data_IF_399709387383
#
_entry.id   IF_399709387383
#
_cell.length_a   1.000
_cell.length_b   1.000
_cell.length_c   1.000
_cell.angle_alpha   90.00
_cell.angle_beta   90.00
_cell.angle_gamma   90.00
#
_symmetry.space_group_name_H-M   'P 1'
#
loop_
_entity.id
_entity.type
_entity.pdbx_description
1 polymer ?
#
# COMPACT_ATOMS: atom_id res chain seq x y z
N UNK A 1 69.59 49.97 11.31
CA UNK A 1 68.56 49.69 12.04
C UNK A 1 66.91 49.66 10.90
N UNK A 2 67.11 48.33 10.44
CA UNK A 2 65.40 48.31 10.30
C UNK A 2 65.37 47.20 9.79
N UNK A 3 64.83 45.75 10.23
CA UNK A 3 64.18 44.48 10.19
C UNK A 3 63.43 43.97 9.08
N UNK A 4 63.18 43.47 8.25
CA UNK A 4 62.29 42.16 7.73
C UNK A 4 61.50 42.20 7.81
N UNK A 5 60.31 42.27 6.60
CA UNK A 5 59.08 41.30 6.82
C UNK A 5 59.05 40.89 5.63
N UNK A 6 59.13 39.56 5.45
CA UNK A 6 59.67 38.26 4.44
C UNK A 6 58.22 37.61 3.99
N UNK A 7 57.75 37.70 2.80
CA UNK A 7 57.25 36.77 1.85
C UNK A 7 55.65 36.30 2.47
N UNK A 8 54.70 36.40 1.86
CA UNK A 8 54.00 35.67 2.27
C UNK A 8 52.61 35.71 1.07
N UNK A 9 53.09 34.81 -0.47
CA UNK A 9 52.35 34.87 -1.39
C UNK A 9 52.39 33.68 -2.38
N UNK A 10 52.19 32.53 -1.37
CA UNK A 10 52.07 31.47 -1.70
C UNK A 10 51.51 30.31 -1.16
N UNK A 11 49.88 30.75 -0.46
CA UNK A 11 49.44 30.02 -0.24
C UNK A 11 48.03 30.22 -0.75
N UNK A 12 47.38 30.19 -1.79
CA UNK A 12 45.74 31.03 -1.99
C UNK A 12 45.38 30.45 -3.60
N UNK A 13 45.97 28.71 -3.76
CA UNK A 13 45.16 28.70 -5.27
C UNK A 13 45.57 26.77 -4.63
N UNK A 14 44.79 26.33 -3.70
CA UNK A 14 44.01 25.19 -3.43
C UNK A 14 42.78 24.88 -3.03
N UNK A 15 41.99 25.93 -3.09
CA UNK A 15 41.02 25.92 -2.34
C UNK A 15 39.64 26.50 -3.79
N UNK A 16 39.84 26.26 -5.19
CA UNK A 16 39.09 26.61 -5.99
C UNK A 16 38.87 25.87 -6.85
N UNK A 17 38.29 24.31 -6.44
CA UNK A 17 38.31 23.01 -6.99
C UNK A 17 37.38 22.21 -6.09
N UNK A 18 36.31 22.74 -5.70
CA UNK A 18 35.19 21.98 -4.85
C UNK A 18 33.78 22.09 -5.72
N UNK A 19 34.05 23.25 -6.69
CA UNK A 19 32.38 23.85 -7.24
C UNK A 19 32.33 23.11 -8.44
N UNK A 20 33.35 21.72 -8.92
CA UNK A 20 32.86 20.99 -10.21
C UNK A 20 31.66 20.14 -9.54
N UNK A 21 30.70 19.95 -10.16
CA UNK A 21 28.99 19.29 -10.15
C UNK A 21 29.59 17.56 -9.90
N UNK A 22 29.15 17.78 -8.39
CA UNK A 22 29.02 16.33 -7.94
C UNK A 22 28.12 15.97 -8.44
N UNK A 23 27.70 15.16 -9.85
CA UNK A 23 26.84 14.41 -9.97
C UNK A 23 27.12 13.16 -8.78
N UNK A 24 25.91 13.25 -8.26
CA UNK A 24 26.11 12.14 -7.12
C UNK A 24 26.05 10.62 -7.84
N UNK A 25 27.34 10.08 -7.65
CA UNK A 25 27.56 8.95 -8.23
C UNK A 25 26.18 8.24 -8.57
N UNK A 26 25.54 7.45 -9.61
CA UNK A 26 24.58 6.85 -9.75
C UNK A 26 24.93 5.66 -8.95
N UNK A 27 23.93 4.71 -8.31
CA UNK A 27 23.80 3.31 -8.15
C UNK A 27 24.41 2.69 -9.31
N UNK A 28 25.61 1.65 -8.89
CA UNK A 28 25.70 0.94 -9.88
C UNK A 28 25.22 -0.70 -9.56
N UNK A 29 24.72 -1.45 -11.04
CA UNK A 29 23.96 -2.76 -10.39
C UNK A 29 24.05 -3.23 -11.87
N UNK A 30 24.30 -4.70 -11.61
CA UNK A 30 24.74 -5.64 -12.75
C UNK A 30 23.31 -6.10 -12.77
N UNK A 31 22.86 -6.05 -13.64
CA UNK A 31 21.06 -6.83 -13.48
C UNK A 31 21.44 -8.02 -14.17
N UNK A 32 22.42 -8.63 -14.75
CA UNK A 32 22.40 -9.99 -14.60
C UNK A 32 23.12 -10.84 -13.90
N UNK A 33 24.17 -10.04 -12.39
CA UNK A 33 24.12 -10.90 -11.57
C UNK A 33 23.51 -10.61 -10.13
N UNK A 34 22.47 -11.91 -9.69
CA UNK A 34 21.94 -11.53 -8.70
C UNK A 34 22.46 -11.24 -7.41
N UNK A 35 24.10 -11.25 -6.97
CA UNK A 35 24.34 -10.86 -6.20
C UNK A 35 24.79 -9.73 -5.90
N UNK A 36 24.52 -8.64 -6.89
CA UNK A 36 24.98 -7.40 -7.51
C UNK A 36 23.25 -6.82 -7.13
N UNK A 37 22.34 -7.48 -7.63
CA UNK A 37 20.81 -7.46 -7.42
C UNK A 37 20.44 -7.88 -6.19
N UNK A 38 21.03 -8.28 -5.40
CA UNK A 38 20.80 -8.03 -3.64
C UNK A 38 21.53 -7.05 -3.08
N UNK A 39 22.60 -7.09 -3.41
CA UNK A 39 23.49 -5.52 -3.34
C UNK A 39 22.37 -4.48 -2.91
N UNK A 40 22.33 -4.48 -4.19
CA UNK A 40 21.43 -2.91 -4.54
C UNK A 40 20.16 -3.25 -4.05
N UNK A 41 19.49 -3.80 -3.81
CA UNK A 41 18.04 -3.66 -2.92
C UNK A 41 18.40 -3.99 -1.45
N UNK A 42 19.58 -4.42 -0.73
CA UNK A 42 19.56 -4.25 0.35
C UNK A 42 20.00 -2.43 0.84
N UNK A 43 20.65 -2.11 -0.29
CA UNK A 43 20.95 -0.49 0.26
C UNK A 43 19.33 0.33 0.03
N UNK A 44 18.52 -0.20 -0.57
CA UNK A 44 17.61 0.37 -1.30
C UNK A 44 16.51 0.13 0.07
N UNK A 45 16.45 -0.69 0.35
CA UNK A 45 16.03 -1.40 2.20
C UNK A 45 16.26 -0.44 3.17
N UNK A 46 17.63 -0.30 3.12
CA UNK A 46 18.36 -0.06 4.25
C UNK A 46 17.58 1.71 4.51
N UNK A 47 17.63 2.35 3.39
CA UNK A 47 17.24 3.78 2.79
C UNK A 47 15.84 3.45 3.00
N UNK A 48 14.26 2.78 3.26
CA UNK A 48 13.48 2.76 3.03
C UNK A 48 13.03 2.59 4.45
N UNK A 49 13.53 1.86 5.00
CA UNK A 49 13.81 1.69 6.91
C UNK A 49 14.02 2.92 7.44
N UNK A 50 15.10 3.59 6.81
CA UNK A 50 15.80 4.87 7.52
C UNK A 50 14.39 6.09 7.80
N UNK A 51 13.13 5.89 6.97
CA UNK A 51 12.15 6.83 7.24
C UNK A 51 10.89 5.96 8.27
N UNK A 52 11.31 5.05 8.77
CA UNK A 52 10.37 3.96 9.41
C UNK A 52 11.09 4.08 11.39
N UNK A 53 10.39 5.31 11.84
CA UNK A 53 10.50 5.73 13.36
C UNK A 53 9.64 5.02 14.71
N UNK A 54 8.69 4.10 14.04
CA UNK A 54 7.97 2.95 14.95
C UNK A 54 8.23 2.94 15.85
N UNK A 55 9.63 2.54 16.36
CA UNK A 55 10.38 1.26 17.33
C UNK A 55 10.85 2.45 18.09
N UNK A 56 10.80 3.51 17.93
CA UNK A 56 11.47 4.26 18.87
C UNK A 56 10.70 5.15 19.69
N UNK A 57 11.28 5.00 21.23
CA UNK A 57 10.18 5.75 22.29
C UNK A 57 9.25 6.49 22.02
N UNK A 58 8.20 6.21 22.48
CA UNK A 58 6.94 7.01 22.08
C UNK A 58 6.12 7.32 21.11
N UNK A 59 6.99 6.53 20.04
CA UNK A 59 6.41 6.39 18.78
C UNK A 59 5.06 5.43 18.40
N UNK A 60 4.48 5.33 17.54
CA UNK A 60 3.54 4.04 17.08
C UNK A 60 4.21 3.05 16.13
N UNK A 61 3.97 1.50 16.72
CA UNK A 61 4.99 0.35 16.18
C UNK A 61 4.29 0.31 14.69
N UNK A 62 4.69 0.12 13.47
CA UNK A 62 4.00 -0.34 12.49
C UNK A 62 3.72 0.93 11.24
N UNK A 63 3.73 2.02 11.56
CA UNK A 63 2.66 2.48 10.82
C UNK A 63 4.26 3.85 10.57
N UNK A 64 4.75 4.35 9.33
CA UNK A 64 5.17 5.66 8.93
C UNK A 64 5.17 6.97 9.60
N UNK A 65 5.57 7.56 9.48
CA UNK A 65 5.51 9.20 10.45
C UNK A 65 4.11 9.53 9.37
N UNK A 66 3.10 10.06 10.06
CA UNK A 66 1.60 10.38 9.79
C UNK A 66 0.76 9.82 10.91
N UNK A 67 -0.25 10.81 9.73
CA UNK A 67 -1.05 11.31 9.02
C UNK A 67 -1.07 12.73 9.12
N UNK A 68 -0.89 13.38 7.87
CA UNK A 68 -1.02 15.00 8.22
C UNK A 68 -1.67 15.39 9.00
N UNK A 69 -0.99 16.56 9.98
CA UNK A 69 0.25 16.83 10.32
C UNK A 69 1.80 16.31 10.20
N UNK A 70 1.26 15.44 11.19
CA UNK A 70 2.31 14.65 11.96
C UNK A 70 3.34 13.81 10.87
N UNK A 71 3.45 13.84 9.70
CA UNK A 71 4.03 13.43 8.55
C UNK A 71 3.34 13.05 7.42
N UNK A 72 4.01 12.43 6.21
CA UNK A 72 2.90 12.51 5.26
C UNK A 72 2.41 11.75 4.76
N UNK A 73 2.70 10.40 5.54
CA UNK A 73 1.89 9.06 4.87
C UNK A 73 0.39 8.71 5.61
N UNK A 74 0.09 8.26 4.75
CA UNK A 74 -1.60 7.69 5.87
C UNK A 74 -1.31 6.25 6.03
N UNK A 75 -1.75 5.99 7.22
CA UNK A 75 -1.60 4.71 7.81
C UNK A 75 -1.67 3.22 7.23
N UNK A 76 -2.56 3.19 5.66
CA UNK A 76 -2.68 1.88 4.57
C UNK A 76 -1.03 1.84 4.44
N UNK A 77 -0.03 2.94 3.94
CA UNK A 77 1.02 3.11 2.92
C UNK A 77 2.28 2.08 3.93
N UNK A 78 1.76 2.22 5.51
CA UNK A 78 2.60 1.34 5.97
C UNK A 78 2.90 -0.80 5.90
N UNK A 79 1.43 -0.43 6.18
CA UNK A 79 0.83 -1.76 5.64
C UNK A 79 0.88 -2.49 4.20
N UNK A 80 1.19 -1.48 3.19
CA UNK A 80 2.25 -2.06 1.99
C UNK A 80 3.46 -2.09 1.91
N UNK A 81 4.12 -1.15 2.74
CA UNK A 81 5.60 -1.13 3.42
C UNK A 81 6.25 -2.23 3.83
N UNK A 82 5.31 -2.99 4.64
CA UNK A 82 6.29 -4.14 5.71
C UNK A 82 4.98 -5.35 4.32
N UNK A 83 4.66 -5.02 3.26
CA UNK A 83 4.12 -6.39 2.00
C UNK A 83 5.29 -6.16 1.45
N UNK A 84 6.13 -5.04 0.87
CA UNK A 84 7.33 -5.04 0.43
C UNK A 84 8.55 -5.60 1.23
N UNK A 85 8.71 -5.18 2.12
CA UNK A 85 10.07 -5.70 3.07
C UNK A 85 9.75 -7.59 2.87
N UNK A 86 8.66 -8.23 3.07
CA UNK A 86 8.09 -9.57 3.22
C UNK A 86 9.02 -10.17 1.94
N UNK A 87 8.45 -9.48 0.47
CA UNK A 87 8.87 -9.90 -0.25
C UNK A 87 10.19 -9.36 -0.88
N UNK A 88 10.78 -8.45 0.05
CA UNK A 88 12.32 -8.38 0.15
C UNK A 88 13.09 -9.36 0.42
N UNK A 89 12.48 -10.00 1.96
CA UNK A 89 13.14 -11.16 2.30
C UNK A 89 13.12 -12.75 1.27
N UNK A 90 12.12 -12.84 1.01
CA UNK A 90 11.74 -14.21 -0.20
C UNK A 90 12.65 -13.84 -0.95
N UNK A 91 12.89 -12.94 -1.77
CA UNK A 91 13.63 -12.79 -3.12
C UNK A 91 14.98 -13.02 -3.03
N UNK A 92 15.16 -12.11 -1.46
CA UNK A 92 17.03 -12.25 -1.35
C UNK A 92 17.68 -13.13 0.23
N UNK A 93 16.40 -13.58 0.64
CA UNK A 93 17.06 -13.80 1.73
C UNK A 93 17.21 -13.75 3.11
N UNK A 94 17.18 -12.24 2.68
CA UNK A 94 17.60 -10.86 3.94
C UNK A 94 17.13 -10.90 4.73
N UNK A 95 17.23 -11.57 6.07
CA UNK A 95 16.35 -11.33 7.70
C UNK A 95 16.08 -10.30 7.98
N UNK A 96 17.00 -9.07 7.81
CA UNK A 96 17.19 -8.08 8.68
C UNK A 96 16.02 -7.70 9.60
N UNK A 97 15.08 -7.30 8.63
CA UNK A 97 13.86 -6.92 8.74
C UNK A 97 12.72 -7.27 9.63
N UNK A 98 12.76 -9.00 9.59
CA UNK A 98 11.90 -9.62 9.74
C UNK A 98 10.86 -9.38 10.75
N UNK A 99 11.49 -9.36 12.12
CA UNK A 99 11.51 -9.24 13.85
C UNK A 99 10.59 -7.73 13.43
N UNK A 100 10.59 -6.91 13.23
CA UNK A 100 10.06 -5.71 13.23
C UNK A 100 8.45 -5.33 12.68
N UNK A 101 8.93 -6.22 10.91
CA UNK A 101 7.70 -6.63 10.32
C UNK A 101 6.82 -7.44 10.66
N UNK A 102 6.91 -8.33 11.87
CA UNK A 102 6.20 -9.22 12.39
C UNK A 102 5.76 -8.55 13.83
N UNK A 103 6.10 -7.92 14.24
CA UNK A 103 5.80 -6.66 15.64
C UNK A 103 5.28 -5.84 15.01
N UNK A 104 5.13 -5.17 14.07
CA UNK A 104 4.76 -3.99 13.68
C UNK A 104 3.08 -4.28 12.86
N UNK A 105 3.38 -5.34 11.94
CA UNK A 105 2.02 -5.92 11.33
C UNK A 105 1.11 -6.78 12.47
N UNK A 106 1.37 -7.33 13.37
CA UNK A 106 0.92 -7.84 14.58
C UNK A 106 0.23 -6.85 15.29
N UNK A 107 0.84 -6.05 15.88
CA UNK A 107 0.25 -4.20 16.12
C UNK A 107 -0.99 -3.84 15.89
N UNK A 108 -0.48 -3.34 14.22
CA UNK A 108 -1.59 -2.68 13.68
C UNK A 108 -3.03 -3.78 13.39
N UNK A 109 -2.84 -5.07 13.62
CA UNK A 109 -4.36 -6.17 13.77
C UNK A 109 -4.96 -5.33 14.56
N UNK A 110 -4.74 -4.80 15.94
CA UNK A 110 -5.51 -4.64 17.04
C UNK A 110 -6.66 -5.59 17.48
N UNK A 111 -6.50 -5.89 18.41
CA UNK A 111 -7.50 -7.24 19.25
C UNK A 111 -8.81 -6.02 19.68
N UNK A 112 -10.02 -6.89 19.81
CA UNK A 112 -10.19 -7.93 19.64
C UNK A 112 -10.52 -8.43 18.23
N UNK A 113 -10.78 -8.03 17.36
CA UNK A 113 -11.13 -8.58 16.01
C UNK A 113 -9.64 -9.43 15.09
N UNK A 114 -8.66 -8.67 15.27
CA UNK A 114 -7.77 -8.64 14.82
C UNK A 114 -7.75 -8.58 13.23
N UNK A 115 -8.47 -7.59 12.71
CA UNK A 115 -9.02 -7.59 11.35
C UNK A 115 -8.35 -5.93 10.58
N UNK A 116 -6.99 -5.43 11.38
CA UNK A 116 -6.71 -4.05 10.82
C UNK A 116 -7.82 -2.92 10.72
N UNK A 117 -8.84 -2.64 11.68
CA UNK A 117 -9.69 -1.81 11.79
C UNK A 117 -9.09 -0.70 13.30
N UNK A 118 -7.56 -0.65 13.10
CA UNK A 118 -7.40 0.11 14.75
C UNK A 118 -8.21 1.24 14.83
N UNK A 119 -9.01 1.36 16.15
CA UNK A 119 -9.79 2.83 16.07
C UNK A 119 -8.79 3.90 16.10
N UNK A 120 -8.13 4.28 16.43
CA UNK A 120 -7.05 5.51 16.28
C UNK A 120 -6.98 6.03 15.03
N UNK A 121 -7.35 4.80 13.32
CA UNK A 121 -7.50 5.08 12.22
C UNK A 121 -8.57 5.46 11.69
N UNK A 122 -10.08 5.46 12.29
CA UNK A 122 -11.08 5.39 12.01
C UNK A 122 -11.67 6.32 11.18
N UNK A 123 -10.71 8.16 11.12
CA UNK A 123 -11.06 8.90 10.77
C UNK A 123 -10.55 8.50 8.91
N UNK A 124 -9.52 7.46 8.48
CA UNK A 124 -8.92 8.04 7.08
C UNK A 124 -9.28 5.85 6.57
N UNK A 125 -10.51 5.24 7.61
CA UNK A 125 -9.92 3.73 7.57
C UNK A 125 -10.92 3.34 6.04
N UNK A 126 -10.21 3.33 5.36
CA UNK A 126 -11.33 2.39 3.97
C UNK A 126 -10.92 1.22 3.60
N UNK A 127 -11.80 0.45 3.06
CA UNK A 127 -11.58 -0.81 2.37
C UNK A 127 -10.28 -1.33 2.04
N UNK A 128 -10.09 -0.31 1.01
CA UNK A 128 -8.25 0.15 0.64
C UNK A 128 -7.57 0.01 1.49
N UNK A 129 -7.45 0.69 2.68
CA UNK A 129 -6.60 1.04 3.69
C UNK A 129 -6.11 -0.16 4.36
N UNK A 130 -7.73 -1.17 4.98
CA UNK A 130 -7.69 -2.45 5.19
C UNK A 130 -7.02 -3.56 4.82
N UNK A 131 -7.52 -3.33 3.59
CA UNK A 131 -7.08 -4.43 2.29
C UNK A 131 -5.30 -4.41 2.18
N UNK A 132 -4.66 -3.27 2.03
CA UNK A 132 -3.52 -3.43 1.52
C UNK A 132 -2.52 -3.93 2.96
N UNK A 133 -3.17 -4.04 4.42
CA UNK A 133 -2.50 -5.34 5.54
C UNK A 133 -3.04 -6.12 4.83
N UNK A 134 -4.27 -6.57 4.94
CA UNK A 134 -4.65 -7.95 5.07
C UNK A 134 -4.22 -8.73 3.96
N UNK A 135 -3.44 -7.96 2.49
CA UNK A 135 -2.71 -8.66 1.62
C UNK A 135 -1.38 -8.61 1.77
N UNK A 136 -0.76 -8.07 2.54
CA UNK A 136 0.72 -7.98 3.21
C UNK A 136 0.10 -9.38 4.01
N UNK A 137 -0.39 -9.05 5.09
CA UNK A 137 -0.71 -10.40 5.86
C UNK A 137 -0.85 -12.06 4.93
N UNK A 138 -1.66 -12.04 4.23
CA UNK A 138 -1.71 -13.22 3.13
C UNK A 138 -0.74 -13.61 2.85
N UNK A 139 0.39 -11.91 1.77
CA UNK A 139 1.66 -12.53 1.41
C UNK A 139 2.62 -13.29 2.59
N UNK A 140 2.73 -12.61 3.55
CA UNK A 140 3.11 -13.61 5.11
C UNK A 140 3.02 -15.05 5.00
N UNK A 141 1.80 -15.59 4.99
CA UNK A 141 1.25 -16.79 4.90
C UNK A 141 1.92 -17.58 3.46
N UNK A 142 1.65 -17.08 2.58
CA UNK A 142 1.84 -17.04 1.22
C UNK A 142 3.22 -17.86 0.83
N UNK A 143 4.05 -16.94 1.22
CA UNK A 143 6.14 -16.84 1.24
C UNK A 143 6.43 -17.90 2.61
N UNK A 144 5.18 -17.86 3.17
CA UNK A 144 6.28 -18.87 4.64
C UNK A 144 7.03 -17.38 5.08
N UNK A 145 6.54 -16.17 5.67
CA UNK A 145 7.33 -15.59 6.60
C UNK A 145 7.17 -16.12 7.91
N UNK A 146 8.04 -15.78 8.93
CA UNK A 146 8.36 -16.43 10.34
C UNK A 146 6.74 -15.90 10.52
N UNK A 147 6.03 -16.73 11.17
CA UNK A 147 5.09 -16.85 11.83
C UNK A 147 4.81 -15.76 13.29
N UNK A 148 4.07 -15.38 13.62
CA UNK A 148 3.86 -14.43 15.18
C UNK A 148 4.01 -15.91 16.03
N UNK A 149 4.43 -15.68 17.19
CA UNK A 149 4.05 -16.48 18.54
C UNK A 149 2.77 -17.06 18.65
N UNK A 150 2.83 -18.48 19.01
CA UNK A 150 1.33 -18.79 19.21
C UNK A 150 0.22 -18.82 19.46
N UNK A 151 0.47 -17.74 20.71
CA UNK A 151 -0.81 -16.69 21.46
C UNK A 151 -0.79 -15.48 20.78
N UNK A 152 -0.57 -15.05 19.58
CA UNK A 152 -0.83 -14.20 18.68
C UNK A 152 -1.46 -14.23 17.66
N UNK A 153 -2.66 -13.61 16.63
CA UNK A 153 -3.00 -13.72 15.32
C UNK A 153 -2.29 -13.85 14.51
N UNK A 154 -2.21 -15.02 13.82
CA UNK A 154 -1.67 -15.60 12.81
C UNK A 154 -1.68 -14.92 11.10
N UNK A 155 -1.11 -14.98 10.20
CA UNK A 155 -0.79 -14.69 9.07
C UNK A 155 -2.41 -14.53 8.35
N UNK A 156 -2.28 -16.51 8.12
CA UNK A 156 -3.91 -16.53 7.44
C UNK A 156 -4.50 -16.11 8.15
N UNK A 157 -4.55 -16.13 9.03
CA UNK A 157 -6.07 -16.00 10.23
C UNK A 157 -6.26 -14.36 10.11
N UNK A 158 -5.68 -13.16 9.77
CA UNK A 158 -5.42 -11.82 9.78
C UNK A 158 -6.04 -11.62 8.15
N UNK A 159 -5.58 -12.51 7.45
CA UNK A 159 -6.06 -12.26 5.88
C UNK A 159 -7.58 -12.72 6.11
N UNK A 160 -7.75 -13.68 6.41
CA UNK A 160 -9.55 -14.21 7.05
C UNK A 160 -10.65 -13.06 7.37
N UNK A 161 -9.82 -12.19 8.66
CA UNK A 161 -10.49 -11.47 9.41
C UNK A 161 -10.83 -9.97 8.02
N UNK A 162 -9.99 -10.00 7.53
CA UNK A 162 -9.90 -8.60 6.89
C UNK A 162 -11.32 -9.09 6.01
N UNK A 163 -10.94 -10.31 5.01
CA UNK A 163 -11.80 -10.59 3.75
C UNK A 163 -13.57 -10.86 4.45
N UNK A 164 -13.63 -11.24 6.18
CA UNK A 164 -14.32 -11.64 6.09
C UNK A 164 -15.71 -10.31 7.05
N UNK A 165 -14.77 -9.25 7.64
CA UNK A 165 -15.09 -7.98 7.82
C UNK A 165 -15.58 -7.37 6.58
N UNK A 166 -14.84 -6.99 4.92
CA UNK A 166 -14.85 -6.74 4.13
C UNK A 166 -16.47 -7.68 3.33
N UNK A 167 -16.37 -8.66 3.52
CA UNK A 167 -17.44 -9.70 3.17
C UNK A 167 -18.91 -9.24 3.75
N UNK A 168 -18.55 -8.76 4.91
CA UNK A 168 -20.06 -8.07 5.83
C UNK A 168 -20.33 -7.07 5.12
N UNK A 169 -19.55 -6.06 4.63
CA UNK A 169 -20.02 -4.63 4.67
C UNK A 169 -20.20 -4.81 2.76
N UNK A 170 -20.57 -5.77 1.90
CA UNK A 170 -20.96 -5.96 0.73
C UNK A 170 -22.56 -5.41 0.35
N UNK A 171 -22.48 -4.55 -0.21
CA UNK A 171 -24.16 -3.37 -0.25
C UNK A 171 -24.16 -3.67 -1.66
N UNK A 172 -25.99 -4.56 -1.57
CA UNK A 172 -26.30 -5.40 -3.02
C UNK A 172 -27.32 -3.78 -3.33
N UNK A 173 -28.19 -2.88 -2.48
CA UNK A 173 -29.16 -1.87 -2.70
C UNK A 173 -28.18 -0.29 -3.60
N UNK A 174 -27.12 -0.21 -3.25
CA UNK A 174 -26.68 0.67 -4.06
C UNK A 174 -25.88 -0.12 -4.81
N UNK A 175 -25.86 0.30 -6.27
CA UNK A 175 -25.16 0.08 -7.25
C UNK A 175 -25.36 -1.64 -7.74
N UNK A 176 -26.01 -2.29 -7.13
CA UNK A 176 -26.05 -3.50 -7.33
C UNK A 176 -24.97 -4.52 -6.42
N UNK A 177 -24.51 -3.84 -6.10
CA UNK A 177 -23.13 -4.46 -5.29
C UNK A 177 -22.11 -3.65 -4.74
N UNK A 178 -20.99 -4.50 -4.46
CA UNK A 178 -19.30 -3.52 -4.25
C UNK A 178 -19.35 -2.98 -2.98
N UNK A 179 -18.16 -2.36 -2.82
CA UNK A 179 -17.73 -1.84 -1.53
C UNK A 179 -17.57 -0.54 -1.48
N UNK A 180 -17.87 0.37 -0.92
CA UNK A 180 -17.64 1.51 -0.54
C UNK A 180 -16.46 2.09 -0.24
N UNK A 181 -15.84 2.73 -0.43
CA UNK A 181 -14.73 3.38 -0.42
C UNK A 181 -14.23 3.61 0.75
N UNK A 182 -14.96 3.97 1.99
CA UNK A 182 -14.90 4.47 3.56
C UNK A 182 -15.53 3.65 3.95
N UNK A 183 -14.96 3.26 5.06
CA UNK A 183 -15.49 2.03 6.17
C UNK A 183 -16.57 2.81 7.12
N UNK A 184 -16.37 3.88 7.63
CA UNK A 184 -17.55 4.50 8.57
C UNK A 184 -18.08 5.45 7.66
N UNK A 185 -19.25 5.37 7.60
CA UNK A 185 -20.57 6.58 6.70
C UNK A 185 -20.30 7.68 6.38
N UNK A 186 -19.73 7.93 8.12
CA UNK A 186 -18.77 9.42 8.44
C UNK A 186 -17.91 10.17 7.88
N UNK A 187 -17.21 9.34 7.09
CA UNK A 187 -15.81 9.77 6.33
C UNK A 187 -16.11 10.26 5.13
N UNK A 188 -15.35 11.08 4.64
CA UNK A 188 -15.74 11.79 3.14
C UNK A 188 -15.09 10.32 2.24
N UNK A 189 -16.30 10.35 0.92
CA UNK A 189 -15.73 9.46 0.33
C UNK A 189 -16.74 8.10 0.35
N UNK A 190 -17.35 8.01 1.36
CA UNK A 190 -17.86 7.11 1.40
C UNK A 190 -19.76 6.47 0.64
N UNK A 191 -20.20 7.88 0.26
CA UNK A 191 -20.68 7.57 -1.23
C UNK A 191 -19.51 7.22 -2.43
N UNK A 192 -18.63 7.19 -2.72
CA UNK A 192 -17.99 6.81 -3.77
C UNK A 192 -17.15 5.26 -3.61
N UNK A 193 -17.84 4.17 -4.40
CA UNK A 193 -17.59 3.34 -4.69
C UNK A 193 -16.35 2.96 -5.49
N UNK A 194 -15.14 2.79 -5.53
CA UNK A 194 -13.86 2.94 -5.77
C UNK A 194 -13.69 1.46 -6.42
N UNK A 195 -12.66 1.89 -7.25
CA UNK A 195 -12.14 0.40 -7.96
C UNK A 195 -11.07 -0.26 -6.94
N UNK A 196 -10.13 0.04 -6.13
CA UNK A 196 -8.97 0.03 -5.10
C UNK A 196 -10.31 -0.80 -4.03
N UNK A 197 -10.82 -0.27 -3.91
CA UNK A 197 -11.55 -1.25 -2.32
C UNK A 197 -12.44 -2.75 -2.89
N UNK A 198 -12.78 -2.64 -3.95
CA UNK A 198 -13.44 -3.43 -4.88
C UNK A 198 -12.18 -4.93 -4.82
N UNK A 199 -11.05 -4.08 -5.63
CA UNK A 199 -10.09 -5.21 -6.25
C UNK A 199 -9.13 -5.84 -5.22
N UNK A 200 -9.08 -5.04 -4.19
CA UNK A 200 -8.11 -5.87 -3.18
C UNK A 200 -8.87 -6.63 -2.18
N UNK A 201 -10.77 -6.20 -2.25
CA UNK A 201 -11.42 -7.36 -1.78
C UNK A 201 -11.39 -8.45 -2.60
N UNK A 202 -11.71 -8.29 -3.74
CA UNK A 202 -11.13 -9.78 -5.20
C UNK A 202 -10.13 -10.37 -4.72
N UNK A 203 -8.66 -9.53 -4.81
CA UNK A 203 -7.49 -10.21 -4.60
C UNK A 203 -7.11 -11.26 -3.21
N UNK A 204 -7.75 -10.74 -2.40
CA UNK A 204 -7.83 -11.52 -1.05
C UNK A 204 -8.40 -12.30 -1.38
N UNK A 205 -9.82 -12.72 -1.89
CA UNK A 205 -10.73 -13.78 -1.90
C UNK A 205 -10.24 -14.27 -2.47
N UNK A 206 -9.84 -14.29 -3.59
CA UNK A 206 -8.73 -14.92 -4.58
C UNK A 206 -7.56 -15.43 -4.37
N UNK A 207 -6.63 -15.47 -3.06
CA UNK A 207 -5.64 -15.72 -2.89
C UNK A 207 -6.36 -16.70 -1.55
N UNK A 208 -7.16 -16.37 -1.23
CA UNK A 208 -7.18 -17.38 -0.02
C UNK A 208 -8.43 -18.23 -0.48
N UNK A 209 -9.08 -18.29 -1.29
CA UNK A 209 -9.81 -19.39 -2.35
C UNK A 209 -8.46 -20.51 -2.88
N UNK A 210 -7.22 -19.91 -3.29
CA UNK A 210 -6.23 -20.97 -3.51
C UNK A 210 -5.55 -21.21 -2.25
N UNK A 211 -5.25 -20.90 -1.53
CA UNK A 211 -4.29 -20.39 -0.25
C UNK A 211 -4.77 -22.10 0.23
N UNK A 212 -6.68 -21.89 0.62
CA UNK A 212 -7.41 -22.89 1.67
C UNK A 212 -7.84 -24.04 1.15
N UNK A 213 -7.97 -24.03 -0.73
CA UNK A 213 -9.04 -24.61 -1.48
C UNK A 213 -10.60 -24.88 -1.13
N UNK A 214 -10.81 -23.52 -0.56
CA UNK A 214 -12.27 -23.14 -0.08
C UNK A 214 -13.15 -22.39 -1.41
N UNK A 215 -14.27 -22.93 -2.16
CA UNK A 215 -14.75 -22.31 -3.16
C UNK A 215 -15.57 -21.15 -2.58
N UNK A 216 -15.41 -21.06 -1.53
CA UNK A 216 -16.80 -19.81 -1.20
C UNK A 216 -15.61 -18.87 -0.75
N UNK A 217 -14.79 -18.11 -1.42
CA UNK A 217 -13.66 -17.35 -1.09
C UNK A 217 -13.60 -17.34 -2.94
N UNK A 218 -13.85 -18.38 -3.87
CA UNK A 218 -14.14 -18.14 -5.32
C UNK A 218 -15.10 -17.84 -5.94
N UNK A 219 -16.03 -18.09 -5.36
CA UNK A 219 -17.32 -17.49 -5.40
C UNK A 219 -17.69 -15.96 -5.36
N UNK A 220 -16.58 -15.41 -4.28
CA UNK A 220 -16.81 -14.04 -3.82
C UNK A 220 -16.22 -13.22 -4.86
N UNK A 221 -14.66 -14.19 -5.56
CA UNK A 221 -13.60 -13.40 -6.14
C UNK A 221 -14.28 -13.10 -7.65
N UNK A 222 -15.18 -13.91 -7.89
CA UNK A 222 -15.89 -14.31 -8.96
C UNK A 222 -17.24 -12.34 -8.88
N UNK A 223 -17.67 -12.93 -7.86
CA UNK A 223 -18.91 -11.51 -7.44
C UNK A 223 -17.79 -10.42 -7.62
N UNK A 224 -17.07 -10.28 -7.08
CA UNK A 224 -16.12 -9.32 -7.03
C UNK A 224 -16.35 -8.47 -8.40
N UNK A 225 -15.33 -9.20 -9.27
CA UNK A 225 -15.24 -9.20 -10.65
C UNK A 225 -16.55 -9.02 -11.60
N UNK A 226 -17.41 -10.04 -11.20
CA UNK A 226 -18.62 -9.55 -12.33
C UNK A 226 -19.31 -8.36 -11.79
N UNK A 227 -19.04 -7.66 -10.76
CA UNK A 227 -19.79 -6.66 -9.95
C UNK A 227 -18.26 -5.51 -10.83
N UNK A 228 -17.47 -5.26 -10.85
CA UNK A 228 -16.24 -4.51 -11.17
C UNK A 228 -16.75 -4.10 -12.55
N UNK A 229 -16.43 -5.19 -13.34
CA UNK A 229 -16.51 -5.19 -14.96
C UNK A 229 -18.41 -4.70 -15.04
N UNK A 230 -19.56 -5.14 -14.51
CA UNK A 230 -20.60 -5.13 -14.64
C UNK A 230 -20.95 -3.21 -14.50
N UNK A 231 -20.40 -2.44 -13.55
CA UNK A 231 -20.59 -1.19 -13.85
C UNK A 231 -19.24 -0.46 -14.03
N UNK A 232 -18.78 -1.06 -15.32
CA UNK A 232 -17.61 -0.56 -16.19
C UNK A 232 -16.73 0.03 -15.58
N UNK A 233 -16.45 -0.15 -14.46
CA UNK A 233 -15.06 -0.19 -13.86
C UNK A 233 -13.86 -1.01 -14.68
N UNK A 234 -14.16 -1.88 -15.17
CA UNK A 234 -13.33 -2.32 -16.07
C UNK A 234 -14.00 -2.45 -17.59
N UNK A 235 -13.40 -1.36 -18.79
CA UNK A 235 -13.98 -1.73 -19.84
C UNK A 235 -13.92 -2.48 -20.82
N UNK A 236 -14.45 -3.05 -21.75
CA UNK A 236 -14.47 -4.12 -23.06
C UNK A 236 -12.75 -4.22 -23.37
N UNK A 237 -11.91 -2.95 -23.21
CA UNK A 237 -10.65 -3.09 -23.91
C UNK A 237 -9.60 -3.14 -22.70
N UNK A 238 -9.95 -3.58 -21.72
CA UNK A 238 -9.38 -3.32 -20.57
C UNK A 238 -8.62 -3.07 -19.27
N UNK A 239 -9.35 -1.46 -20.04
CA UNK A 239 -8.63 -0.21 -19.08
C UNK A 239 -9.56 -0.23 -17.53
N UNK A 240 -8.80 -0.20 -16.46
CA UNK A 240 -9.23 -0.12 -15.18
C UNK A 240 -9.24 1.06 -14.90
N UNK A 241 -10.99 1.62 -14.36
CA UNK A 241 -10.95 3.01 -14.47
C UNK A 241 -11.10 2.81 -12.70
N UNK A 242 -11.50 4.46 -12.46
CA UNK A 242 -11.08 4.61 -11.14
C UNK A 242 -12.24 4.17 -9.44
N UNK A 243 -13.74 4.62 -10.57
CA UNK A 243 -14.79 4.66 -9.24
C UNK A 243 -15.72 4.87 -10.03
N UNK A 244 -16.88 5.71 -9.16
CA UNK A 244 -17.86 6.44 -9.52
C UNK A 244 -19.21 6.24 -8.39
N UNK A 245 -19.86 7.45 -8.32
CA UNK A 245 -20.57 7.62 -6.50
C UNK A 245 -22.21 6.94 -7.19
N UNK A 246 -22.45 6.51 -5.55
CA UNK A 246 -23.84 5.75 -5.21
C UNK A 246 -24.69 6.95 -5.79
N UNK A 247 -24.84 7.67 -5.49
CA UNK A 247 -26.57 8.92 -6.25
C UNK A 247 -25.97 8.78 -7.56
N UNK A 248 -25.08 8.36 -8.22
CA UNK A 248 -25.34 8.31 -9.45
C UNK A 248 -25.42 6.81 -10.35
N UNK A 249 -25.78 5.87 -9.45
CA UNK A 249 -25.76 4.40 -9.46
C UNK A 249 -24.39 3.48 -9.94
N UNK A 250 -23.20 4.27 -10.16
CA UNK A 250 -21.81 4.16 -9.78
C UNK A 250 -21.48 4.56 -11.41
N UNK A 251 -22.82 5.43 -12.13
CA UNK A 251 -22.39 5.53 -13.86
C UNK A 251 -21.41 6.95 -14.05
N UNK A 252 -21.19 7.83 -12.96
CA UNK A 252 -20.56 8.33 -13.05
C UNK A 252 -19.01 8.81 -12.91
N UNK A 253 -18.60 7.41 -14.38
CA UNK A 253 -17.29 6.92 -13.79
C UNK A 253 -16.07 7.90 -13.63
N UNK A 254 -14.86 7.80 -13.50
CA UNK A 254 -14.35 8.61 -13.16
C UNK A 254 -13.10 7.56 -13.99
N UNK A 255 -12.41 8.25 -15.22
CA UNK A 255 -11.45 7.66 -16.32
C UNK A 255 -10.50 7.63 -15.70
N UNK A 256 -9.71 8.33 -14.69
CA UNK A 256 -8.38 7.94 -14.35
C UNK A 256 -7.61 6.74 -14.45
N UNK A 257 -7.22 6.03 -15.00
CA UNK A 257 -6.33 4.87 -14.66
C UNK A 257 -5.09 4.90 -14.12
N UNK A 258 -5.16 4.67 -12.89
CA UNK A 258 -3.87 4.25 -11.50
C UNK A 258 -3.09 2.87 -11.70
N UNK A 259 -2.54 3.05 -11.60
CA UNK A 259 -1.62 1.10 -11.74
C UNK A 259 -1.59 0.30 -10.69
N UNK A 260 -2.36 0.99 -9.55
CA UNK A 260 -2.51 -0.01 -8.40
C UNK A 260 -3.73 -1.01 -8.51
N UNK A 261 -4.62 -0.09 -9.34
CA UNK A 261 -6.16 -0.76 -9.53
C UNK A 261 -5.84 -1.77 -10.59
N UNK A 262 -5.10 -1.45 -12.01
CA UNK A 262 -4.72 -2.67 -12.54
C UNK A 262 -3.02 -3.54 -11.93
N UNK A 263 -2.78 -3.60 -11.23
CA UNK A 263 -1.85 -3.99 -10.55
C UNK A 263 -2.36 -5.34 -9.76
N UNK A 264 -3.32 -4.62 -8.68
CA UNK A 264 -3.90 -5.85 -7.67
C UNK A 264 -5.00 -6.38 -8.44
N UNK A 265 -5.53 -6.52 -9.31
CA UNK A 265 -6.38 -7.06 -10.22
C UNK A 265 -5.95 -8.04 -11.30
N UNK A 266 -4.88 -7.62 -12.08
CA UNK A 266 -3.87 -8.78 -12.52
C UNK A 266 -3.18 -9.74 -11.68
N UNK A 267 -3.01 -9.49 -10.47
CA UNK A 267 -2.91 -10.24 -9.14
C UNK A 267 -3.62 -11.23 -9.02
N UNK A 268 -4.84 -10.90 -8.50
CA UNK A 268 -5.97 -11.95 -8.35
C UNK A 268 -6.33 -12.56 -9.37
N UNK A 269 -6.45 -12.26 -10.84
CA UNK A 269 -6.78 -13.15 -11.35
C UNK A 269 -5.75 -14.12 -11.94
N UNK A 270 -4.47 -13.77 -12.01
CA UNK A 270 -3.25 -14.91 -11.92
C UNK A 270 -3.66 -16.08 -10.82
N UNK A 271 -4.37 -15.27 -10.20
CA UNK A 271 -4.62 -16.71 -8.75
C UNK A 271 -5.60 -17.46 -9.27
N UNK A 272 -6.50 -17.01 -9.48
CA UNK A 272 -7.99 -17.12 -9.97
C UNK A 272 -7.65 -18.17 -11.10
N UNK A 273 -6.94 -18.00 -12.11
CA UNK A 273 -6.26 -18.80 -13.47
C UNK A 273 -6.09 -20.06 -12.51
N UNK A 274 -4.77 -19.99 -11.38
CA UNK A 274 -3.99 -21.09 -11.37
C UNK A 274 -4.99 -21.99 -10.59
N UNK A 275 -5.96 -21.57 -9.60
CA UNK A 275 -6.93 -22.03 -8.68
C UNK A 275 -7.87 -23.09 -8.87
N UNK A 276 -8.39 -22.60 -10.44
CA UNK A 276 -9.24 -22.93 -11.59
C UNK A 276 -8.42 -23.99 -12.25
N UNK A 277 -7.38 -24.59 -12.44
CA UNK A 277 -6.90 -25.40 -12.71
C UNK A 277 -6.54 -24.89 -14.60
N UNK A 278 -6.43 -23.66 -14.91
CA UNK A 278 -6.31 -22.96 -15.96
C UNK A 278 -7.79 -23.04 -16.74
N UNK A 279 -8.59 -22.43 -16.05
CA UNK A 279 -10.18 -22.06 -17.08
C UNK A 279 -9.92 -20.80 -17.92
N UNK A 280 -10.46 -21.11 -18.89
CA UNK A 280 -10.52 -20.17 -20.49
C UNK A 280 -10.52 -18.68 -19.98
N UNK A 281 -12.26 -18.23 -18.78
CA UNK A 281 -12.85 -17.49 -18.59
C UNK A 281 -11.30 -17.01 -17.56
N UNK A 282 -10.41 -17.41 -17.01
CA UNK A 282 -9.65 -16.47 -16.41
C UNK A 282 -8.14 -16.17 -17.35
N UNK A 283 -7.78 -17.03 -18.24
CA UNK A 283 -6.71 -17.07 -19.07
C UNK A 283 -6.87 -15.51 -19.98
N UNK A 284 -8.68 -15.71 -20.54
CA UNK A 284 -8.83 -14.35 -21.06
C UNK A 284 -8.41 -13.31 -20.65
N UNK A 285 -9.21 -12.87 -19.54
CA UNK A 285 -8.49 -12.11 -18.40
C UNK A 285 -7.36 -11.55 -17.96
N UNK A 286 -6.43 -12.54 -17.77
CA UNK A 286 -4.76 -12.30 -17.91
C UNK A 286 -4.40 -11.60 -19.39
N UNK A 287 -4.89 -12.44 -20.39
CA UNK A 287 -4.14 -11.94 -21.74
C UNK A 287 -4.46 -10.24 -22.25
N UNK A 288 -5.86 -9.97 -21.90
CA UNK A 288 -6.47 -8.59 -22.31
C UNK A 288 -5.65 -7.56 -21.05
N UNK A 289 -6.03 -8.03 -19.85
CA UNK A 289 -5.53 -7.18 -18.50
C UNK A 289 -3.78 -7.05 -18.88
N UNK A 290 -3.04 -7.84 -18.95
CA UNK A 290 -1.43 -8.02 -18.98
C UNK A 290 -1.31 -7.23 -20.36
N UNK A 291 -1.49 -7.49 -21.46
CA UNK A 291 -1.68 -6.37 -22.71
C UNK A 291 -1.39 -5.21 -22.70
N UNK A 292 -3.08 -4.44 -21.93
CA UNK A 292 -3.60 -3.36 -21.41
C UNK A 292 -2.48 -2.46 -20.67
N UNK A 293 -2.19 -3.45 -19.47
CA UNK A 293 -0.91 -2.86 -18.72
C UNK A 293 -0.01 -2.53 -18.79
N UNK A 294 0.79 -3.43 -20.02
CA UNK A 294 2.09 -3.41 -20.73
C UNK A 294 2.17 -1.96 -21.66
N UNK A 295 0.87 -1.67 -22.50
CA UNK A 295 0.88 -0.72 -23.42
C UNK A 295 0.73 0.37 -22.96
N UNK A 296 -0.33 0.29 -21.73
CA UNK A 296 -0.42 1.64 -21.05
C UNK A 296 0.47 2.30 -19.98
N UNK A 297 0.78 1.02 -18.91
CA UNK A 297 1.79 1.71 -17.99
C UNK A 297 3.10 1.53 -18.07
N UNK A 298 3.66 0.84 -19.70
CA UNK A 298 4.82 0.51 -19.68
C UNK A 298 5.55 1.46 -21.24
N UNK A 299 5.46 2.64 -21.54
CA UNK A 299 5.99 2.96 -22.71
C UNK A 299 7.27 2.97 -23.18
N UNK A 300 7.76 2.30 -24.00
CA UNK A 300 9.38 2.32 -24.29
C UNK A 300 9.79 1.54 -23.30
N UNK A 301 9.34 0.20 -22.42
CA UNK A 301 9.18 -0.84 -21.51
C UNK A 301 9.64 -0.13 -20.22
N UNK A 302 9.03 0.90 -19.80
CA UNK A 302 9.71 2.15 -18.25
C UNK A 302 8.22 2.34 -17.79
N UNK A 303 8.01 1.81 -16.98
CA UNK A 303 7.25 2.23 -16.30
C UNK A 303 6.59 3.53 -15.72
N UNK A 304 5.67 4.63 -16.27
CA UNK A 304 4.71 5.57 -16.06
C UNK A 304 3.87 5.64 -15.21
N UNK A 305 3.47 5.97 -14.39
CA UNK A 305 2.33 6.65 -13.61
C UNK A 305 1.52 7.68 -14.59
N UNK A 306 0.74 7.11 -15.33
CA UNK A 306 0.35 8.74 -16.64
C UNK A 306 -0.08 9.71 -15.84
N UNK A 307 -1.32 9.14 -14.66
CA UNK A 307 -2.04 9.76 -14.30
C UNK A 307 -1.82 10.99 -13.46
N UNK A 308 -0.56 11.08 -13.05
CA UNK A 308 0.06 12.21 -12.57
C UNK A 308 1.61 12.50 -12.64
N UNK A 309 2.29 11.49 -13.62
CA UNK A 309 3.63 11.70 -13.47
C UNK A 309 4.08 12.09 -15.13
N UNK A 310 3.98 13.03 -15.26
CA UNK A 310 3.89 14.38 -16.55
C UNK A 310 5.56 14.28 -16.91
N UNK A 311 5.78 14.65 -18.31
CA UNK A 311 6.80 14.70 -18.88
C UNK A 311 8.30 15.32 -18.10
N UNK A 312 7.25 16.54 -17.64
CA UNK A 312 8.40 18.14 -17.45
C UNK A 312 8.11 18.41 -15.46
N UNK A 313 6.90 17.19 -15.13
CA UNK A 313 6.51 17.19 -13.49
C UNK A 313 6.28 16.15 -13.07
N UNK A 314 6.17 15.68 -11.77
CA UNK A 314 5.77 15.08 -10.50
C UNK A 314 4.66 15.73 -10.11
N UNK A 315 2.99 15.33 -10.27
CA UNK A 315 2.13 16.35 -9.50
C UNK A 315 1.32 14.69 -8.55
N UNK A 316 2.68 13.88 -8.70
CA UNK A 316 1.54 12.43 -7.97
C UNK A 316 1.54 12.62 -6.66
N UNK A 317 0.50 12.54 -6.23
CA UNK A 317 0.63 12.41 -4.29
C UNK A 317 1.31 11.32 -4.12
N UNK A 318 1.66 11.34 -2.06
CA UNK A 318 2.18 10.56 -1.33
C UNK A 318 1.26 8.96 -1.65
N UNK A 319 0.43 8.72 -2.09
CA UNK A 319 -0.07 7.23 -2.37
C UNK A 319 0.51 7.00 -3.62
N UNK A 320 0.40 7.51 -4.59
CA UNK A 320 1.02 6.96 -6.11
C UNK A 320 1.97 7.02 -5.91
N UNK A 321 2.89 7.31 -5.57
CA UNK A 321 4.61 7.45 -5.47
C UNK A 321 5.02 5.86 -5.09
N UNK A 322 4.46 4.66 -4.68
CA UNK A 322 4.32 2.91 -4.10
C UNK A 322 3.73 2.47 -5.10
N UNK A 323 2.91 2.80 -6.57
CA UNK A 323 1.91 2.06 -7.09
C UNK A 323 2.63 1.67 -7.99
N UNK A 324 4.24 1.80 -8.58
CA UNK A 324 4.76 1.56 -9.26
C UNK A 324 5.36 -0.13 -9.00
N UNK A 325 5.61 0.05 -7.77
CA UNK A 325 5.81 -1.03 -6.68
C UNK A 325 5.11 -2.24 -6.83
N UNK A 326 3.77 -2.10 -7.01
CA UNK A 326 2.83 -3.18 -6.72
C UNK A 326 2.65 -3.57 -7.90
N UNK A 327 2.74 -2.82 -9.00
CA UNK A 327 2.75 -3.58 -10.75
C UNK A 327 4.05 -3.96 -10.22
N UNK A 328 5.16 -4.34 -10.49
CA UNK A 328 5.96 -4.64 -10.55
C UNK A 328 5.76 -5.92 -9.53
N UNK A 329 5.60 -5.71 -8.47
CA UNK A 329 5.58 -7.49 -8.11
C UNK A 329 4.25 -7.88 -8.16
N UNK A 330 3.34 -7.44 -8.93
CA UNK A 330 1.85 -8.21 -9.73
C UNK A 330 2.60 -8.93 -10.50
N UNK A 331 2.81 -8.37 -11.48
CA UNK A 331 3.43 -8.86 -12.73
C UNK A 331 4.79 -9.94 -12.84
N UNK A 332 5.35 -10.15 -11.53
CA UNK A 332 6.30 -11.11 -11.26
C UNK A 332 5.01 -12.42 -11.10
N UNK A 333 4.27 -12.41 -9.67
CA UNK A 333 3.13 -13.03 -9.51
C UNK A 333 2.74 -14.18 -10.83
N UNK A 334 2.06 -12.96 -11.82
CA UNK A 334 1.39 -13.16 -13.12
C UNK A 334 2.94 -14.81 -14.03
N UNK A 335 4.11 -13.95 -14.03
CA UNK A 335 5.13 -14.86 -14.77
C UNK A 335 5.28 -16.02 -13.64
N UNK A 336 5.22 -16.40 -12.52
CA UNK A 336 5.03 -17.39 -11.57
C UNK A 336 3.93 -17.99 -11.86
N UNK A 337 2.57 -17.55 -11.60
CA UNK A 337 1.84 -18.50 -12.00
C UNK A 337 1.09 -18.85 -13.37
N UNK A 338 1.16 -17.85 -14.10
CA UNK A 338 1.38 -18.32 -15.58
C UNK A 338 2.26 -18.52 -16.59
N UNK A 339 3.50 -19.69 -16.41
CA UNK A 339 4.64 -19.45 -16.85
C UNK A 339 4.64 -19.27 -17.92
N UNK A 340 3.63 -19.18 -19.47
CA UNK A 340 3.88 -18.75 -20.51
C UNK A 340 3.80 -17.56 -20.83
N UNK A 341 3.47 -16.21 -19.65
CA UNK A 341 3.35 -15.13 -20.14
C UNK A 341 5.08 -14.73 -19.43
N UNK A 342 5.70 -15.78 -18.89
CA UNK A 342 7.03 -15.17 -18.52
C UNK A 342 7.94 -14.53 -18.48
N UNK A 343 8.52 -14.78 -20.00
CA UNK A 343 9.21 -14.26 -21.03
C UNK A 343 8.85 -12.62 -21.44
N UNK A 344 7.08 -12.50 -21.44
CA UNK A 344 7.01 -11.26 -21.61
C UNK A 344 7.24 -10.19 -20.03
N UNK A 345 6.94 -10.96 -19.09
CA UNK A 345 7.23 -10.21 -17.58
C UNK A 345 8.39 -9.79 -17.66
N UNK A 346 9.41 -11.20 -17.38
CA UNK A 346 10.97 -10.88 -17.57
C UNK A 346 11.55 -9.63 -18.00
N UNK A 347 10.75 -9.53 -19.42
CA UNK A 347 11.47 -8.41 -20.29
C UNK A 347 10.98 -6.92 -19.65
N UNK A 348 9.80 -6.97 -19.27
CA UNK A 348 8.93 -5.53 -19.36
C UNK A 348 9.70 -5.43 -17.20
N UNK A 349 9.61 -6.40 -16.66
CA UNK A 349 10.08 -5.76 -15.48
C UNK A 349 11.94 -5.54 -15.25
N UNK A 350 12.36 -6.31 -16.54
CA UNK A 350 14.39 -5.96 -16.27
C UNK A 350 14.12 -4.55 -17.17
N UNK A 351 13.54 -4.32 -18.44
CA UNK A 351 13.45 -2.39 -18.82
C UNK A 351 13.55 -1.34 -17.91
N UNK A 352 12.65 -1.99 -17.33
CA UNK A 352 11.71 -0.85 -16.37
C UNK A 352 12.66 -0.65 -14.87
N UNK A 353 13.41 -1.78 -14.47
CA UNK A 353 13.84 -1.98 -13.52
C UNK A 353 15.77 -1.39 -13.62
N UNK A 354 15.88 -1.26 -14.93
CA UNK A 354 17.36 -0.55 -15.93
C UNK A 354 16.65 1.06 -15.47
N UNK A 355 15.44 1.71 -16.07
CA UNK A 355 15.08 2.60 -15.97
C UNK A 355 14.72 3.31 -14.18
N UNK A 356 14.67 2.83 -13.81
CA UNK A 356 14.43 2.51 -11.94
C UNK A 356 16.05 2.91 -11.26
N UNK A 357 16.72 1.97 -11.82
CA UNK A 357 18.35 1.85 -10.98
C UNK A 357 18.98 3.29 -11.96
N UNK A 358 18.77 3.90 -13.10
CA UNK A 358 19.11 4.60 -13.34
C UNK A 358 18.81 6.39 -12.79
N UNK A 359 17.66 6.46 -12.36
CA UNK A 359 17.14 7.12 -11.27
C UNK A 359 17.47 7.24 -10.30
N UNK A 360 18.33 6.23 -9.79
CA UNK A 360 19.09 5.40 -7.99
C UNK A 360 20.26 7.05 -7.82
N UNK A 361 20.71 7.12 -6.84
CA UNK A 361 21.93 7.59 -6.47
C UNK A 361 22.81 6.32 -5.63
N UNK A 362 24.32 6.66 -5.16
CA UNK A 362 24.95 6.08 -5.13
C UNK A 362 24.57 5.57 -3.21
N UNK A 363 23.91 5.94 -2.98
CA UNK A 363 23.57 5.72 -1.34
C UNK A 363 22.44 4.79 -1.43
N UNK A 364 21.74 4.40 -2.44
CA UNK A 364 20.40 3.59 -2.20
C UNK A 364 19.28 4.85 -2.54
N UNK A 365 19.07 5.71 -2.58
CA UNK A 365 18.41 6.99 -2.65
C UNK A 365 17.56 6.66 -4.00
N UNK A 366 16.37 6.44 -4.28
CA UNK A 366 15.48 6.35 -5.29
C UNK A 366 14.83 7.37 -5.89
N UNK A 367 14.61 8.15 -7.20
CA UNK A 367 13.77 8.71 -7.50
C UNK A 367 12.24 8.29 -8.33
N UNK A 368 11.51 8.61 -8.98
CA UNK A 368 10.17 8.24 -9.34
C UNK A 368 10.19 7.97 -10.44
N UNK A 369 10.27 9.13 -11.26
CA UNK A 369 10.97 8.94 -12.80
C UNK A 369 11.56 8.35 -13.36
N UNK A 370 11.51 7.04 -13.72
CA UNK A 370 11.98 6.60 -13.97
C UNK A 370 13.02 6.29 -15.54
N UNK A 371 12.10 7.35 -16.07
CA UNK A 371 12.46 7.48 -17.73
C UNK A 371 12.79 8.52 -18.36
N UNK A 372 13.22 9.16 -17.21
CA UNK A 372 13.86 10.36 -17.51
C UNK A 372 15.95 10.08 -17.35
N UNK A 373 16.24 9.28 -16.79
CA UNK A 373 17.55 8.77 -16.76
C UNK A 373 18.42 9.20 -15.77
N UNK A 374 17.60 9.90 -14.88
CA UNK A 374 18.28 10.80 -13.48
C UNK A 374 17.48 10.77 -12.28
N UNK A 375 18.14 11.13 -11.60
CA UNK A 375 17.67 11.41 -10.27
C UNK A 375 16.68 12.23 -10.19
N UNK A 376 15.40 12.40 -9.98
CA UNK A 376 14.65 13.33 -10.00
C UNK A 376 14.40 15.02 -9.12
N UNK A 377 14.82 13.94 -7.74
CA UNK A 377 15.21 15.02 -6.40
C UNK A 377 13.16 15.09 -6.62
N UNK A 378 12.25 14.44 -6.52
CA UNK A 378 10.92 14.38 -5.61
C UNK A 378 11.04 13.94 -4.69
N UNK A 379 10.78 15.05 -3.29
CA UNK A 379 11.12 14.40 -2.13
C UNK A 379 9.55 14.83 -1.53
N UNK A 380 8.76 15.45 -1.96
CA UNK A 380 7.59 16.73 -1.31
C UNK A 380 6.60 16.21 -0.86
N UNK A 381 6.47 14.62 -1.02
CA UNK A 381 5.32 13.87 -0.66
C UNK A 381 6.25 12.88 0.69
N UNK A 382 7.51 13.31 0.55
CA UNK A 382 8.03 12.13 1.60
C UNK A 382 8.55 10.85 0.40
N UNK A 383 10.11 10.34 0.50
CA UNK A 383 10.83 9.37 -0.17
C UNK A 383 10.09 7.66 -0.17
N UNK A 384 9.58 7.56 1.02
CA UNK A 384 9.25 6.26 1.07
C UNK A 384 8.24 5.64 -0.20
N UNK A 385 7.30 5.83 -0.67
CA UNK A 385 7.12 5.25 -1.65
C UNK A 385 7.74 5.17 -2.96
N UNK A 386 8.66 6.38 -3.19
CA UNK A 386 9.73 6.16 -4.13
C UNK A 386 10.53 4.32 -3.74
N UNK A 387 10.99 5.21 -2.98
CA UNK A 387 12.23 3.20 -2.22
C UNK A 387 10.99 2.54 -2.21
N UNK A 388 10.32 2.10 -1.48
CA UNK A 388 9.18 1.16 -2.03
C UNK A 388 9.11 0.51 -3.38
N UNK A 389 8.76 1.46 -4.22
CA UNK A 389 8.68 0.86 -5.36
C UNK A 389 10.54 0.68 -6.66
N UNK A 390 11.05 1.36 -5.92
CA UNK A 390 12.60 0.74 -6.34
C UNK A 390 12.93 -0.24 -5.85
N UNK A 391 12.63 -0.69 -4.39
CA UNK A 391 13.13 -2.32 -3.59
C UNK A 391 12.14 -3.25 -4.22
N UNK A 392 10.93 -3.17 -4.64
CA UNK A 392 10.01 -4.00 -5.21
C UNK A 392 10.64 -4.43 -6.72
N UNK A 393 10.78 -3.26 -7.52
CA UNK A 393 11.58 -3.55 -9.17
C UNK A 393 13.12 -3.87 -9.10
N UNK A 394 13.38 -4.02 -8.25
CA UNK A 394 15.07 -5.04 -8.08
C UNK A 394 14.92 -6.24 -7.25
N UNK A 395 13.74 -6.57 -6.71
CA UNK A 395 13.58 -7.98 -5.63
C UNK A 395 12.75 -8.42 -7.06
N UNK A 396 12.02 -8.39 -7.51
CA UNK A 396 11.26 -8.92 -8.49
C UNK A 396 12.10 -9.11 -9.59
N UNK A 397 13.51 -8.78 -9.99
CA UNK A 397 14.44 -9.01 -11.12
C UNK A 397 14.49 -10.59 -10.49
N UNK A 398 14.72 -11.10 -8.94
CA UNK A 398 14.91 -12.65 -9.17
C UNK A 398 14.28 -13.74 -9.22
N UNK A 399 13.51 -13.33 -9.84
CA UNK A 399 12.27 -14.18 -10.19
C UNK A 399 12.72 -15.80 -10.47
N UNK A 400 13.58 -15.58 -11.09
CA UNK A 400 14.13 -17.06 -12.08
C UNK A 400 15.01 -18.01 -10.81
N UNK A 401 14.66 -17.59 -9.55
CA UNK A 401 15.04 -18.59 -8.43
C UNK A 401 14.18 -19.15 -7.99
N UNK A 402 14.67 -20.81 -8.00
CA UNK A 402 13.85 -21.79 -7.50
C UNK A 402 12.72 -22.47 -6.32
N UNK A 403 12.73 -21.27 -5.75
CA UNK A 403 11.77 -21.63 -4.64
C UNK A 403 10.81 -20.38 -5.04
N UNK A 404 11.30 -19.13 -5.80
CA UNK A 404 10.25 -18.20 -6.58
C UNK A 404 9.12 -18.92 -7.39
N UNK A 405 10.28 -19.98 -8.23
CA UNK A 405 9.51 -20.24 -9.57
C UNK A 405 8.44 -21.61 -8.63
N UNK A 406 8.44 -22.24 -7.75
CA UNK A 406 7.17 -22.74 -7.17
C UNK A 406 6.37 -22.26 -6.93
N UNK A 407 6.41 -21.11 -6.70
CA UNK A 407 4.93 -19.89 -6.80
C UNK A 407 4.75 -19.78 -5.17
N UNK A 408 3.24 -19.37 -4.69
CA UNK A 408 3.08 -18.60 -3.43
C UNK A 408 2.51 -19.97 -2.55
N UNK A 409 2.94 -20.19 -1.92
CA UNK A 409 2.44 -21.79 -1.24
C UNK A 409 0.64 -21.69 -0.52
N UNK A 410 0.50 -23.13 -0.24
CA UNK A 410 -0.99 -23.34 -0.15
C UNK A 410 -0.67 -24.23 1.37
N UNK A 411 -1.89 -24.16 1.91
CA UNK A 411 -2.30 -25.06 3.19
C UNK A 411 -1.28 -26.54 3.33
N UNK A 412 -1.51 -27.20 1.15
CA UNK A 412 -1.48 -28.42 1.38
C UNK A 412 0.02 -28.38 0.75
N UNK A 413 0.48 -27.33 0.34
CA UNK A 413 2.40 -26.74 -0.37
C UNK A 413 3.23 -26.90 0.48
N UNK A 414 2.81 -26.40 2.11
CA UNK A 414 3.74 -26.18 3.22
C UNK A 414 3.48 -25.21 3.71
N UNK A 415 2.82 -24.57 3.26
CA UNK A 415 2.06 -23.30 4.41
C UNK A 415 2.12 -23.34 5.64
N UNK A 416 2.64 -22.87 6.66
CA UNK A 416 3.00 -22.87 7.91
C UNK A 416 2.02 -22.28 8.60
N UNK A 417 1.27 -20.82 8.59
CA UNK A 417 0.32 -20.22 9.26
C UNK A 417 -0.95 -20.54 9.19
N UNK A 418 -1.38 -20.97 10.25
CA UNK A 418 -3.21 -21.24 11.23
C UNK A 418 -3.74 -20.31 10.37
N UNK A 419 -5.14 -20.51 10.52
CA UNK A 419 -5.71 -19.78 9.73
C UNK A 419 -7.01 -20.02 11.18
N UNK A 420 -8.10 -18.93 11.09
CA UNK A 420 -9.63 -19.40 11.82
C UNK A 420 -10.70 -18.43 10.63
N UNK A 421 -11.29 -19.37 10.04
CA UNK A 421 -12.47 -19.41 9.67
C UNK A 421 -13.61 -18.68 9.88
N UNK A 422 -13.47 -18.21 11.31
CA UNK A 422 -14.41 -16.80 11.58
C UNK A 422 -13.56 -16.13 11.78
N UNK A 423 -12.35 -15.82 12.00
CA UNK A 423 -11.59 -14.43 12.07
C UNK A 423 -12.58 -13.21 11.30
N UNK A 424 -12.70 -12.06 12.68
CA UNK A 424 -13.25 -11.10 12.34
C UNK A 424 -14.49 -11.20 12.28
N UNK A 425 -15.54 -12.10 13.09
CA UNK A 425 -16.59 -12.67 13.14
C UNK A 425 -17.66 -12.41 14.58
N UNK A 426 -16.62 -11.60 15.07
CA UNK A 426 -17.62 -11.02 16.71
C UNK A 426 -18.58 -10.24 16.23
N UNK A 427 -19.88 -10.54 16.72
CA UNK A 427 -20.83 -9.51 15.71
C UNK A 427 -21.38 -8.34 16.91
N UNK A 428 -20.46 -7.71 17.66
CA UNK A 428 -20.37 -6.93 18.57
C UNK A 428 -19.39 -5.69 18.43
N UNK A 429 -19.14 -5.22 16.90
CA UNK A 429 -17.63 -4.14 16.94
C UNK A 429 -18.15 -3.01 15.89
N UNK A 430 -18.99 -3.27 15.30
CA UNK A 430 -19.38 -2.15 15.09
C UNK A 430 -21.16 -1.73 15.72
N UNK A 431 -21.03 -1.90 17.16
CA UNK A 431 -22.02 -1.43 18.28
C UNK A 431 -22.33 0.06 17.56
N UNK A 432 -24.02 0.20 16.83
CA UNK A 432 -24.59 1.39 16.96
C UNK A 432 -24.36 1.91 18.29
N UNK A 433 -23.62 3.20 18.62
CA UNK A 433 -23.49 4.00 19.71
C UNK A 433 -24.54 3.44 20.71
N UNK A 434 -24.33 3.14 21.78
CA UNK A 434 -24.83 2.70 23.29
C UNK A 434 -26.43 3.11 22.66
N UNK A 435 -27.23 2.76 23.36
CA UNK A 435 -28.67 3.58 23.08
C UNK A 435 -28.59 4.79 23.99
N UNK A 436 -29.39 6.06 23.58
CA UNK A 436 -28.79 7.36 24.79
C UNK A 436 -29.65 6.86 25.90
N UNK A 437 -29.31 6.75 26.87
CA UNK A 437 -29.59 6.53 28.18
C UNK A 437 -30.71 7.70 28.85
N UNK A 438 -31.53 7.35 29.59
CA UNK A 438 -31.67 8.69 30.32
C UNK A 438 -30.91 9.32 31.37
N UNK A 439 -29.88 8.80 31.41
CA UNK A 439 -29.01 9.11 32.02
C UNK A 439 -28.11 10.09 31.35
N UNK A 440 -27.69 9.69 30.22
CA UNK A 440 -26.97 10.61 29.27
C UNK A 440 -27.93 11.79 28.58
N UNK A 441 -29.16 11.55 28.43
CA UNK A 441 -29.86 12.79 28.83
C UNK A 441 -29.98 14.03 29.67
N UNK A 442 -30.06 13.01 31.18
CA UNK A 442 -29.94 14.40 32.33
C UNK A 442 -29.04 14.33 31.89
N UNK A 443 -27.60 13.80 31.75
CA UNK A 443 -26.33 14.24 31.88
C UNK A 443 -26.35 15.62 30.87
N UNK A 444 -26.47 15.49 29.75
CA UNK A 444 -26.34 16.49 28.50
C UNK A 444 -27.34 17.64 29.31
N UNK A 445 -28.46 17.42 29.86
CA UNK A 445 -29.30 18.74 29.95
C UNK A 445 -28.74 19.57 31.24
N UNK A 446 -28.04 18.77 31.96
CA UNK A 446 -27.50 19.44 33.16
C UNK A 446 -26.22 20.19 32.85
N UNK A 447 -25.54 19.80 31.45
CA UNK A 447 -24.32 20.38 31.17
C UNK A 447 -25.19 21.21 30.04
N UNK A 448 -25.89 21.36 29.21
CA UNK A 448 -26.49 22.60 28.72
C UNK A 448 -27.09 23.46 29.97
N UNK A 449 -27.85 23.10 30.41
CA UNK A 449 -28.15 24.11 32.01
C UNK A 449 -26.83 24.93 32.71
N UNK A 450 -25.75 24.34 32.95
CA UNK A 450 -24.50 24.34 33.48
C UNK A 450 -24.06 25.89 32.63
N UNK A 451 -23.81 25.49 31.18
CA UNK A 451 -23.26 26.21 30.24
C UNK A 451 -24.14 27.51 29.69
N UNK A 452 -25.29 27.21 29.59
CA UNK A 452 -26.50 28.43 29.40
C UNK A 452 -26.27 29.40 30.78
N UNK A 453 -26.21 29.13 32.48
CA UNK A 453 -26.50 29.49 33.67
C UNK A 453 -25.08 30.49 33.39
N UNK A 454 -23.59 29.64 33.06
CA UNK A 454 -22.58 30.54 32.71
C UNK A 454 -22.32 31.40 31.95
N UNK A 455 -23.09 31.49 30.36
CA UNK A 455 -22.75 32.00 29.82
C UNK A 455 -23.93 33.35 29.77
N UNK A 456 -25.09 33.05 30.38
CA UNK A 456 -26.40 34.35 30.62
C UNK A 456 -25.55 35.40 31.94
N UNK A 457 -24.87 34.19 33.05
CA UNK A 457 -24.49 34.84 34.06
C UNK A 457 -23.33 35.91 33.87
N UNK A 458 -22.26 35.37 32.99
CA UNK A 458 -21.52 36.35 31.88
C UNK A 458 -21.91 37.51 31.77
N UNK A 459 -23.07 37.13 30.55
CA UNK A 459 -23.67 38.51 30.08
C UNK A 459 -24.58 39.80 30.92
N UNK A 460 -25.02 38.84 31.96
CA UNK A 460 -25.75 39.87 33.00
C UNK A 460 -24.07 40.45 34.13
N UNK A 461 -23.49 39.81 34.74
CA UNK A 461 -22.17 40.33 35.23
C UNK A 461 -21.35 41.45 34.19
N UNK A 462 -21.67 41.22 33.27
CA UNK A 462 -20.85 42.28 32.05
C UNK A 462 -21.90 43.22 31.75
N UNK A 463 -23.47 43.00 31.95
CA UNK A 463 -24.18 44.28 31.54
C UNK A 463 -24.90 45.37 33.02
N UNK A 464 -24.86 44.29 34.08
CA UNK A 464 -24.87 45.09 35.42
C UNK A 464 -24.19 45.88 35.99
N UNK A 465 -22.40 46.03 34.84
CA UNK A 465 -20.93 46.66 35.58
C UNK A 465 -20.79 46.40 37.01
N UNK A 466 -20.97 44.89 37.55
CA UNK A 466 -20.39 44.73 38.80
C UNK A 466 -18.82 44.55 39.22
N UNK A 467 -18.87 44.91 38.44
CA UNK A 467 -17.06 44.85 38.07
C UNK A 467 -16.67 46.13 38.35
N UNK A 468 -17.51 47.47 38.13
CA UNK A 468 -17.13 48.80 38.43
C UNK A 468 -16.75 49.46 39.56
N UNK A 469 -17.48 48.49 40.47
CA UNK A 469 -17.59 48.91 42.32
C UNK A 469 -16.52 48.40 43.33
N UNK A 470 -15.23 48.26 42.71
CA UNK A 470 -14.36 48.17 43.49
C UNK A 470 -12.60 48.39 42.49
#
# INVERSE_FOLDING_TARGET
>A
MKWAIASSAAVLQLLAATGANAQAAKLQVDLDSADSIKSAAKLVAANLMSYYHGDEPGQTPGILPGPPPGGPYYWWQAGAMWGTLIDYWYYTGDSTYNDQAIYAMVFQAEPPLNSYMPANWTLSLGNDDQGFWGMSAMLAAEVNFPNPPEDQPQWLALAQAVFNTQTGRWNTQECNGGLNWQIPHTNGGYNYKNTIANVVYFNIAARLARYTQNDTYAQWADRAWDWTEGVGYITEDYNVLDGGHIEANCTDINPVQFSANAAVLLHGVAVMYNYTNGDQKWRQRIDGLLNRTIEHFFPNGIMIERACELEDRVQCNVDQHSFKGYMHRSLATVGVLVPDTRPIVERVLRSSTEGCVSSCLADGTCGFRWNTGEYDGDKANGPAGQEMSALAALSTLLLEQQHVLQGPLTNTTGGTSRGDPNAGGDPNVLQPPRPITTGDKAGAGVVTAVVLASFLGGLVWMGTGWSESI
#
